data_IF_219099435784
#
_entry.id   IF_219099435784
#
_cell.length_a   1.000
_cell.length_b   1.000
_cell.length_c   1.000
_cell.angle_alpha   90.00
_cell.angle_beta   90.00
_cell.angle_gamma   90.00
#
_symmetry.space_group_name_H-M   'P 1'
#
loop_
_entity.id
_entity.type
_entity.pdbx_description
1 polymer ?
#
# COMPACT_ATOMS: atom_id res chain seq x y z
N UNK A 1 -27.72 -16.05 -7.91
CA UNK A 1 -26.26 -16.74 -8.68
C UNK A 1 -26.78 -16.29 -10.12
N UNK A 2 -25.65 -15.73 -10.50
CA UNK A 2 -25.13 -14.92 -11.98
C UNK A 2 -25.17 -16.39 -12.55
N UNK A 3 -25.49 -16.90 -13.84
CA UNK A 3 -25.80 -17.65 -14.78
C UNK A 3 -23.94 -18.15 -15.14
N UNK A 4 -23.38 -17.87 -14.51
CA UNK A 4 -21.90 -18.28 -14.90
C UNK A 4 -21.98 -20.49 -15.38
N UNK A 5 -21.34 -20.39 -16.87
CA UNK A 5 -21.47 -21.42 -17.77
C UNK A 5 -20.47 -22.70 -17.29
N UNK A 6 -20.01 -22.56 -15.78
CA UNK A 6 -18.68 -23.59 -15.19
C UNK A 6 -18.74 -23.28 -13.90
N UNK A 7 -18.26 -24.50 -13.11
CA UNK A 7 -18.37 -24.11 -11.60
C UNK A 7 -17.84 -23.63 -11.47
N UNK A 8 -17.98 -22.24 -10.51
CA UNK A 8 -16.59 -21.28 -10.13
C UNK A 8 -16.66 -22.18 -8.66
N UNK A 9 -15.95 -21.25 -7.74
CA UNK A 9 -15.94 -21.28 -6.39
C UNK A 9 -16.82 -20.25 -5.89
N UNK A 10 -17.66 -20.65 -4.84
CA UNK A 10 -18.97 -19.70 -4.53
C UNK A 10 -18.23 -18.62 -3.84
N UNK A 11 -17.41 -18.46 -3.05
CA UNK A 11 -16.97 -17.71 -2.58
C UNK A 11 -16.08 -16.74 -3.81
N UNK A 12 -15.70 -17.12 -4.56
CA UNK A 12 -14.71 -16.24 -5.76
C UNK A 12 -16.20 -16.04 -6.80
N UNK A 13 -17.17 -16.17 -6.57
CA UNK A 13 -18.25 -15.86 -7.30
C UNK A 13 -19.03 -14.95 -7.07
N UNK A 14 -18.80 -14.43 -5.37
CA UNK A 14 -19.63 -13.98 -4.69
C UNK A 14 -18.74 -12.06 -4.65
N UNK A 15 -17.41 -12.44 -4.97
CA UNK A 15 -16.23 -11.03 -4.94
C UNK A 15 -16.74 -10.39 -6.20
N UNK A 16 -17.19 -9.02 -6.11
CA UNK A 16 -16.89 -7.96 -7.24
C UNK A 16 -15.30 -8.13 -8.12
N UNK A 17 -15.46 -8.02 -9.35
CA UNK A 17 -14.39 -7.84 -9.96
C UNK A 17 -13.62 -6.70 -9.75
N UNK A 18 -12.56 -6.70 -9.44
CA UNK A 18 -11.68 -5.62 -9.16
C UNK A 18 -12.18 -4.59 -10.16
N UNK A 19 -12.60 -3.26 -9.75
CA UNK A 19 -12.32 -2.16 -10.99
C UNK A 19 -11.32 -0.92 -10.61
N UNK A 20 -10.18 -0.64 -11.37
CA UNK A 20 -9.36 0.45 -11.37
C UNK A 20 -10.54 1.56 -11.28
N UNK A 21 -9.82 2.57 -10.28
CA UNK A 21 -10.10 4.49 -10.46
C UNK A 21 -10.53 4.60 -11.64
N UNK A 22 -11.43 5.57 -12.25
CA UNK A 22 -11.75 6.07 -13.00
C UNK A 22 -10.44 6.92 -13.61
N UNK A 23 -10.55 6.58 -14.88
CA UNK A 23 -9.22 7.73 -16.02
C UNK A 23 -9.68 8.84 -15.51
N UNK A 24 -8.57 9.99 -16.13
CA UNK A 24 -8.74 11.51 -15.91
C UNK A 24 -9.05 11.68 -17.21
N UNK A 25 -10.36 12.23 -17.58
CA UNK A 25 -9.67 13.20 -19.33
C UNK A 25 -8.75 14.07 -19.54
N UNK A 26 -8.09 14.57 -20.20
CA UNK A 26 -7.47 15.25 -20.78
C UNK A 26 -6.96 16.72 -19.90
N UNK A 27 -8.23 17.17 -19.72
CA UNK A 27 -8.19 18.37 -18.59
C UNK A 27 -8.30 18.21 -17.13
N UNK A 28 -8.38 17.31 -16.42
CA UNK A 28 -8.46 16.83 -15.27
C UNK A 28 -7.37 16.00 -14.23
N UNK A 29 -7.12 16.51 -13.00
CA UNK A 29 -6.73 16.06 -12.48
C UNK A 29 -7.28 14.52 -11.66
N UNK A 30 -5.86 13.68 -12.29
CA UNK A 30 -5.82 12.32 -11.24
C UNK A 30 -5.57 12.20 -9.86
N UNK A 31 -6.36 11.91 -9.07
CA UNK A 31 -6.15 12.21 -7.79
C UNK A 31 -6.92 11.08 -7.10
N UNK A 32 -6.89 9.45 -7.75
CA UNK A 32 -7.66 8.62 -7.34
C UNK A 32 -6.84 7.47 -6.72
N UNK A 33 -5.34 7.78 -7.58
CA UNK A 33 -4.41 6.50 -7.26
C UNK A 33 -3.26 6.54 -6.49
N UNK A 34 -3.06 7.50 -6.01
CA UNK A 34 -2.01 7.93 -5.29
C UNK A 34 -1.00 7.62 -6.03
N UNK A 35 -0.52 8.41 -7.06
CA UNK A 35 0.45 7.95 -8.09
C UNK A 35 1.62 9.41 -8.06
N UNK A 36 2.79 8.76 -8.08
CA UNK A 36 3.79 9.80 -8.11
C UNK A 36 3.37 11.21 -9.39
N UNK A 37 3.16 12.39 -8.81
CA UNK A 37 2.61 13.52 -10.07
C UNK A 37 3.77 13.94 -10.59
N UNK A 38 5.38 13.46 -10.50
CA UNK A 38 6.33 13.86 -11.27
C UNK A 38 6.82 12.35 -12.47
N UNK A 39 7.41 12.83 -13.16
CA UNK A 39 7.83 11.54 -14.16
C UNK A 39 9.06 11.61 -13.97
N UNK A 40 8.70 10.03 -14.50
CA UNK A 40 10.62 9.50 -14.02
C UNK A 40 11.59 10.09 -14.13
N UNK A 41 12.53 9.93 -13.44
CA UNK A 41 14.11 10.40 -13.98
C UNK A 41 14.90 10.74 -15.19
N UNK A 42 15.41 11.09 -15.82
CA UNK A 42 15.97 10.77 -17.04
C UNK A 42 16.98 9.20 -16.94
N UNK A 43 17.15 9.34 -15.91
CA UNK A 43 17.95 8.03 -16.12
C UNK A 43 17.50 6.59 -15.57
N UNK A 44 16.47 6.53 -14.74
CA UNK A 44 15.80 5.70 -14.60
C UNK A 44 14.70 5.00 -16.23
N UNK A 45 14.53 6.38 -16.88
CA UNK A 45 14.21 6.09 -18.12
C UNK A 45 14.91 5.64 -18.99
N UNK A 46 16.23 5.97 -19.01
CA UNK A 46 17.53 5.47 -20.03
C UNK A 46 17.53 3.90 -19.31
N UNK A 47 17.90 3.41 -18.25
CA UNK A 47 18.21 2.52 -17.68
C UNK A 47 16.51 1.27 -18.19
N UNK A 48 15.70 2.17 -18.30
CA UNK A 48 14.37 1.17 -18.81
C UNK A 48 14.35 0.57 -20.61
N UNK A 49 15.03 2.22 -21.33
CA UNK A 49 15.31 1.94 -22.91
C UNK A 49 16.11 1.34 -22.91
N UNK A 50 17.58 0.98 -22.22
CA UNK A 50 18.72 0.30 -22.34
C UNK A 50 18.06 -1.72 -22.03
N UNK A 51 17.19 -1.88 -21.50
CA UNK A 51 16.89 -3.25 -21.07
C UNK A 51 16.22 -3.70 -22.08
N UNK A 52 16.85 -3.94 -23.71
CA UNK A 52 15.83 -4.30 -24.86
C UNK A 52 16.03 -5.87 -25.23
N UNK A 53 16.68 -6.76 -24.41
CA UNK A 53 16.51 -8.32 -24.39
C UNK A 53 15.11 -8.83 -23.97
N UNK A 54 13.74 -8.20 -24.66
CA UNK A 54 12.53 -9.06 -24.57
C UNK A 54 12.99 -10.26 -24.95
N UNK A 55 13.27 -10.64 -26.03
CA UNK A 55 13.24 -12.35 -26.04
C UNK A 55 13.96 -13.05 -25.08
N UNK A 56 14.23 -12.76 -24.36
CA UNK A 56 15.36 -13.68 -23.39
C UNK A 56 14.12 -13.39 -21.90
N UNK A 57 14.01 -14.64 -20.97
CA UNK A 57 13.66 -14.43 -19.83
C UNK A 57 14.67 -13.59 -19.11
N UNK A 58 13.70 -12.75 -18.12
CA UNK A 58 14.61 -12.15 -16.71
C UNK A 58 15.31 -13.20 -16.05
N UNK A 59 15.90 -12.82 -14.88
CA UNK A 59 16.87 -13.34 -13.77
C UNK A 59 15.03 -13.63 -13.37
N UNK A 60 14.69 -14.72 -12.83
CA UNK A 60 13.31 -15.13 -12.04
C UNK A 60 13.71 -14.71 -10.39
N UNK A 61 14.88 -14.76 -10.12
CA UNK A 61 15.40 -14.16 -8.63
C UNK A 61 14.99 -12.76 -8.35
N UNK A 62 15.51 -12.09 -9.70
CA UNK A 62 16.06 -10.56 -9.34
C UNK A 62 17.05 -10.47 -8.70
N UNK A 63 18.04 -11.37 -8.36
CA UNK A 63 19.20 -11.35 -8.15
C UNK A 63 20.13 -10.17 -7.62
N UNK A 64 20.35 -9.30 -8.60
CA UNK A 64 20.75 -8.00 -8.49
C UNK A 64 20.51 -6.96 -7.76
N UNK A 65 18.90 -6.74 -7.44
CA UNK A 65 18.10 -6.12 -6.98
C UNK A 65 18.15 -6.42 -5.29
N UNK A 66 17.56 -7.84 -5.84
CA UNK A 66 17.66 -8.68 -3.97
C UNK A 66 19.03 -8.25 -3.38
N UNK A 67 20.13 -8.07 -3.85
CA UNK A 67 21.61 -7.64 -3.38
C UNK A 67 21.65 -6.34 -2.95
N UNK A 68 21.46 -5.40 -4.06
CA UNK A 68 20.89 -4.14 -3.49
C UNK A 68 20.27 -3.72 -2.18
N UNK A 69 19.20 -4.32 -1.87
CA UNK A 69 18.24 -4.38 -1.09
C UNK A 69 18.79 -4.75 0.62
N UNK A 70 18.86 -6.19 -0.03
CA UNK A 70 19.69 -6.85 1.43
C UNK A 70 20.80 -6.17 2.28
N UNK A 71 21.95 -5.23 1.12
CA UNK A 71 23.02 -4.58 2.01
C UNK A 71 22.31 -3.41 2.55
N UNK A 72 21.08 -2.71 1.88
CA UNK A 72 20.61 -1.43 2.10
C UNK A 72 19.66 -1.92 3.80
N UNK A 73 18.82 -3.05 4.17
CA UNK A 73 18.56 -3.35 5.54
C UNK A 73 19.42 -4.37 6.42
N UNK A 74 20.72 -4.39 5.85
CA UNK A 74 21.68 -5.72 6.80
C UNK A 74 21.32 -7.28 7.11
N UNK A 75 20.44 -7.52 6.09
CA UNK A 75 19.76 -8.73 5.77
C UNK A 75 20.41 -9.82 5.26
N UNK A 76 20.98 -11.26 4.96
CA UNK A 76 20.59 -11.91 3.54
C UNK A 76 20.11 -12.00 2.71
N UNK A 77 20.47 -12.09 1.06
CA UNK A 77 20.23 -11.89 -0.01
C UNK A 77 18.62 -13.02 0.30
N UNK A 78 18.82 -13.88 0.76
CA UNK A 78 17.22 -14.81 0.89
C UNK A 78 16.59 -14.23 2.04
N UNK A 79 16.71 -13.66 3.15
CA UNK A 79 15.79 -12.68 3.41
C UNK A 79 15.02 -11.27 2.75
N UNK A 80 15.66 -11.23 1.30
CA UNK A 80 14.40 -10.13 0.27
C UNK A 80 13.81 -11.10 -0.54
N UNK A 81 12.64 -10.88 -0.84
CA UNK A 81 11.92 -10.84 -1.85
C UNK A 81 11.29 -10.53 -2.45
N UNK A 82 11.08 -10.43 -4.34
CA UNK A 82 10.89 -8.97 -5.02
C UNK A 82 9.42 -9.70 -5.82
N UNK A 83 8.71 -9.68 -6.04
CA UNK A 83 7.67 -9.79 -7.20
C UNK A 83 6.94 -8.60 -7.69
N UNK A 84 5.93 -8.89 -8.55
CA UNK A 84 5.09 -7.74 -9.43
C UNK A 84 3.94 -6.61 -8.72
N UNK A 85 4.88 -6.05 -8.11
CA UNK A 85 4.56 -5.20 -6.82
C UNK A 85 4.05 -5.69 -5.49
N UNK A 86 3.94 -5.26 -4.37
CA UNK A 86 4.00 -5.34 -3.25
C UNK A 86 2.53 -6.05 -3.00
N UNK A 87 1.63 -5.86 -3.94
CA UNK A 87 0.34 -6.58 -3.83
C UNK A 87 0.39 -8.43 -4.21
N UNK A 88 1.28 -8.39 -5.09
CA UNK A 88 1.44 -9.62 -5.69
C UNK A 88 2.63 -10.71 -4.47
N UNK A 89 3.06 -9.58 -3.29
CA UNK A 89 3.74 -10.72 -2.50
C UNK A 89 2.58 -10.85 -1.08
N UNK A 90 1.76 -10.01 -1.23
CA UNK A 90 0.59 -9.87 -0.16
C UNK A 90 -0.20 -11.11 -0.66
N UNK A 91 -0.53 -11.34 -1.86
CA UNK A 91 -1.34 -12.70 -2.58
C UNK A 91 -0.45 -13.92 -1.79
N UNK A 92 1.05 -14.24 -2.40
CA UNK A 92 1.99 -15.11 -1.98
C UNK A 92 2.00 -15.25 -0.55
N UNK A 93 1.79 -14.25 0.76
CA UNK A 93 1.92 -14.60 1.82
C UNK A 93 0.70 -15.66 2.43
N UNK A 94 -0.60 -14.78 2.03
CA UNK A 94 -1.88 -15.02 2.14
C UNK A 94 -2.21 -16.55 1.90
N UNK A 95 -1.49 -16.54 0.43
CA UNK A 95 -1.69 -18.17 -0.27
C UNK A 95 -0.82 -19.26 0.62
N UNK A 96 0.45 -18.70 0.80
CA UNK A 96 1.44 -19.23 1.80
C UNK A 96 0.86 -19.55 3.27
N UNK A 97 0.30 -18.89 4.04
CA UNK A 97 0.05 -18.86 5.16
C UNK A 97 -1.41 -19.39 5.78
N UNK A 98 -2.61 -19.58 5.41
CA UNK A 98 -3.76 -19.20 5.21
C UNK A 98 -4.67 -20.02 4.04
N UNK A 99 -5.58 -20.37 5.01
CA UNK A 99 -6.55 -21.55 3.72
C UNK A 99 -7.78 -21.43 4.69
N UNK A 100 -8.24 -22.70 3.62
CA UNK A 100 -9.65 -22.86 4.88
C UNK A 100 -9.75 -23.33 5.69
N UNK A 101 -10.82 -22.30 6.71
CA UNK A 101 -11.34 -22.13 8.07
C UNK A 101 -9.91 -21.55 8.63
N UNK A 102 -9.01 -20.89 7.94
CA UNK A 102 -8.01 -19.64 9.14
C UNK A 102 -8.56 -18.30 8.41
N UNK A 103 -7.80 -17.64 9.48
CA UNK A 103 -7.93 -16.15 9.71
C UNK A 103 -7.05 -15.02 9.05
N UNK A 104 -7.48 -14.31 8.62
CA UNK A 104 -6.32 -13.23 7.93
C UNK A 104 -7.23 -11.81 8.15
N UNK A 105 -6.86 -11.18 9.43
CA UNK A 105 -7.00 -9.68 9.91
C UNK A 105 -6.12 -8.73 9.57
N UNK A 106 -7.45 -7.55 9.74
CA UNK A 106 -6.28 -6.09 9.48
C UNK A 106 -7.21 -4.94 10.02
N UNK A 107 -6.71 -4.04 9.83
CA UNK A 107 -7.54 -2.81 10.45
C UNK A 107 -9.04 -2.55 9.42
N UNK A 108 -10.02 -2.08 9.85
CA UNK A 108 -10.96 -1.23 8.55
C UNK A 108 -11.72 -0.64 8.98
N UNK A 109 -11.99 0.79 8.44
CA UNK A 109 -11.23 0.43 6.60
C UNK A 109 -9.77 0.78 6.84
N UNK A 110 -9.59 -0.47 5.79
CA UNK A 110 -7.45 -0.31 5.16
C UNK A 110 -7.85 -0.64 3.76
N UNK A 111 -7.33 -1.09 2.97
CA UNK A 111 -6.14 -1.00 1.50
C UNK A 111 -7.62 -2.32 1.29
N UNK A 112 -8.17 -1.51 0.33
CA UNK A 112 -9.51 -1.88 -0.12
C UNK A 112 -9.18 -3.76 -1.14
N UNK A 113 -8.14 -4.27 -1.15
CA UNK A 113 -7.58 -5.59 -1.69
C UNK A 113 -7.47 -6.56 -0.20
N UNK A 114 -7.28 -6.57 1.20
CA UNK A 114 -7.38 -6.80 2.02
C UNK A 114 -8.21 -7.48 2.27
N UNK A 115 -9.75 -7.79 1.89
CA UNK A 115 -10.70 -8.63 2.06
C UNK A 115 -10.52 -9.60 1.22
N UNK A 116 -10.45 -9.34 -0.50
CA UNK A 116 -10.08 -10.54 -1.57
C UNK A 116 -9.04 -11.08 -1.43
N UNK A 117 -7.91 -10.63 -0.98
CA UNK A 117 -7.14 -11.68 -0.64
C UNK A 117 -7.14 -12.32 0.25
N UNK A 118 -7.93 -11.71 1.29
CA UNK A 118 -8.47 -13.56 2.18
C UNK A 118 -9.49 -14.39 1.56
N UNK A 119 -9.86 -13.73 0.88
CA UNK A 119 -11.16 -15.08 0.44
C UNK A 119 -10.68 -15.26 -0.81
N UNK A 120 -10.05 -15.07 -1.96
CA UNK A 120 -9.07 -15.90 -2.37
C UNK A 120 -7.95 -16.62 -2.22
N UNK A 121 -7.49 -16.53 -0.97
CA UNK A 121 -6.44 -17.96 -0.29
C UNK A 121 -7.75 -18.63 0.61
N UNK A 122 -9.29 -18.61 0.23
CA UNK A 122 -9.87 -19.74 0.92
C UNK A 122 -10.20 -18.70 2.77
N UNK A 123 -9.47 -17.88 3.35
CA UNK A 123 -9.36 -17.69 4.40
C UNK A 123 -10.26 -16.55 4.67
N UNK A 124 -11.40 -16.26 5.93
CA UNK A 124 -12.10 -15.38 6.22
C UNK A 124 -11.27 -14.01 6.33
N UNK A 125 -11.54 -13.28 6.50
CA UNK A 125 -11.40 -11.79 6.63
C UNK A 125 -11.55 -11.51 7.87
N UNK A 126 -10.82 -10.84 8.44
CA UNK A 126 -11.48 -10.45 10.07
C UNK A 126 -10.91 -8.80 10.05
N UNK A 127 -12.13 -7.68 9.81
CA UNK A 127 -11.73 -6.65 9.58
C UNK A 127 -12.07 -5.67 11.08
N UNK A 128 -11.02 -5.35 11.74
CA UNK A 128 -11.02 -4.72 13.10
C UNK A 128 -11.46 -3.40 13.06
N UNK A 129 -12.21 -2.58 13.97
CA UNK A 129 -12.47 -1.44 13.41
C UNK A 129 -11.41 -0.36 13.74
N UNK A 130 -11.17 0.78 13.37
CA UNK A 130 -10.55 1.87 13.43
C UNK A 130 -10.85 1.90 14.82
N UNK A 131 -9.32 3.35 15.13
CA UNK A 131 -9.95 4.20 16.14
C UNK A 131 -10.59 5.36 15.50
N UNK A 132 -10.93 6.52 16.91
CA UNK A 132 -11.93 7.51 16.68
C UNK A 132 -11.06 8.35 15.65
N UNK A 133 -9.64 8.43 15.66
CA UNK A 133 -8.58 9.39 14.94
C UNK A 133 -8.23 8.67 13.50
N UNK A 134 -9.01 7.54 13.23
CA UNK A 134 -9.17 7.01 11.98
C UNK A 134 -7.42 6.09 11.89
N UNK A 135 -6.92 5.50 13.08
CA UNK A 135 -5.61 4.97 12.80
C UNK A 135 -5.98 3.35 13.34
N UNK A 136 -5.09 2.47 13.15
CA UNK A 136 -5.28 0.97 13.51
C UNK A 136 -5.56 1.08 15.09
N UNK A 137 -6.57 0.43 15.76
CA UNK A 137 -6.54 -0.19 17.02
C UNK A 137 -5.51 -1.45 17.23
N UNK A 138 -4.32 -1.18 17.76
CA UNK A 138 -3.82 -2.44 17.51
C UNK A 138 -4.18 -3.28 19.22
N UNK A 139 -4.61 -2.79 19.91
CA UNK A 139 -4.82 -3.41 21.24
C UNK A 139 -6.32 -4.23 20.85
N UNK A 140 -7.14 -3.51 19.59
CA UNK A 140 -8.21 -4.71 19.87
C UNK A 140 -7.96 -5.33 18.98
N UNK A 141 -7.07 -5.26 17.83
CA UNK A 141 -6.32 -6.48 17.03
C UNK A 141 -6.38 -7.33 17.49
N UNK A 142 -4.85 -7.21 18.78
CA UNK A 142 -4.40 -8.29 19.79
C UNK A 142 -5.44 -9.46 20.55
N UNK A 143 -6.78 -8.08 20.67
CA UNK A 143 -7.68 -9.32 21.46
C UNK A 143 -8.19 -10.07 20.55
N UNK A 144 -8.69 -9.32 19.24
CA UNK A 144 -8.94 -10.68 18.38
C UNK A 144 -8.51 -11.29 17.95
N UNK A 145 -7.50 -11.96 18.43
CA UNK A 145 -6.62 -12.86 17.49
C UNK A 145 -6.95 -14.91 18.72
N UNK A 146 -7.24 -15.31 17.04
CA UNK A 146 -7.86 -16.80 17.54
C UNK A 146 -7.13 -18.27 17.43
N UNK A 147 -7.22 -18.84 17.55
CA UNK A 147 -6.57 -19.71 17.23
C UNK A 147 -6.34 -20.43 15.30
N UNK A 148 -7.20 -19.91 14.93
CA UNK A 148 -7.19 -19.69 13.03
C UNK A 148 -6.26 -18.21 12.61
N UNK A 149 -5.96 -17.41 13.73
CA UNK A 149 -5.38 -16.27 12.89
C UNK A 149 -4.17 -16.69 12.41
N UNK A 150 -3.67 -16.61 10.52
CA UNK A 150 -2.42 -16.94 10.66
C UNK A 150 -1.58 -15.58 10.01
N UNK A 151 -2.35 -14.70 9.73
CA UNK A 151 -1.71 -13.89 9.22
C UNK A 151 -2.59 -12.28 9.80
N UNK A 152 -1.86 -11.33 9.84
CA UNK A 152 -2.22 -9.97 10.50
C UNK A 152 -1.40 -8.85 9.27
N UNK A 153 -2.55 -8.16 9.01
CA UNK A 153 -1.56 -6.96 7.80
C UNK A 153 -2.11 -5.67 9.03
N UNK A 154 -0.88 -4.97 9.63
CA UNK A 154 -0.70 -3.77 9.70
C UNK A 154 0.04 -2.50 8.90
N UNK A 155 -1.07 -1.73 8.15
CA UNK A 155 -0.56 -1.03 7.21
C UNK A 155 -0.54 0.39 7.72
N UNK A 156 0.93 0.65 7.51
CA UNK A 156 1.23 2.13 8.17
C UNK A 156 2.30 3.03 7.32
N UNK A 157 2.07 4.27 6.78
CA UNK A 157 0.39 4.77 6.97
C UNK A 157 -0.48 4.15 6.57
N UNK A 158 -1.79 3.97 6.84
CA UNK A 158 -3.05 3.25 6.67
C UNK A 158 -3.40 4.25 5.14
N UNK A 159 -3.63 3.27 4.55
CA UNK A 159 -4.72 3.57 3.34
C UNK A 159 -5.86 3.07 3.60
N UNK A 160 -7.16 3.51 3.74
CA UNK A 160 -7.26 5.13 2.65
C UNK A 160 -7.07 6.37 3.73
N UNK A 161 -6.74 6.11 5.23
CA UNK A 161 -7.11 6.98 6.45
C UNK A 161 -5.84 7.92 6.40
N UNK A 162 -4.82 7.53 6.46
CA UNK A 162 -3.74 8.35 6.38
C UNK A 162 -2.34 8.20 7.67
N UNK A 163 -2.65 7.71 8.77
CA UNK A 163 -1.91 7.73 9.75
C UNK A 163 -1.17 6.65 10.07
N UNK A 164 -0.23 7.39 10.62
CA UNK A 164 0.60 5.80 11.53
C UNK A 164 0.46 4.75 12.23
N UNK A 165 1.04 3.72 12.46
CA UNK A 165 0.99 3.36 14.12
C UNK A 165 2.42 3.18 14.50
N UNK A 166 2.56 4.12 15.73
CA UNK A 166 3.77 4.79 16.81
C UNK A 166 5.21 3.12 16.85
N UNK A 167 6.11 3.03 16.81
CA UNK A 167 7.29 2.19 17.01
C UNK A 167 6.39 1.28 18.18
N UNK A 168 6.38 2.47 19.13
CA UNK A 168 5.83 1.58 20.80
C UNK A 168 4.97 0.87 20.58
N UNK A 169 3.41 1.44 19.66
CA UNK A 169 2.59 0.13 19.97
C UNK A 169 2.76 -0.82 18.92
N UNK A 170 3.31 -0.43 18.22
CA UNK A 170 3.83 -1.62 17.21
C UNK A 170 4.56 -2.87 18.13
N UNK A 171 5.45 -2.26 19.01
CA UNK A 171 6.37 -3.20 19.72
C UNK A 171 5.77 -4.19 20.45
N UNK A 172 4.65 -3.18 21.13
CA UNK A 172 3.93 -3.39 21.87
C UNK A 172 2.70 -4.50 21.78
N UNK A 173 2.71 -4.60 20.27
CA UNK A 173 1.09 -5.39 19.85
C UNK A 173 1.94 -6.68 19.22
N UNK A 174 3.03 -6.61 18.75
CA UNK A 174 3.98 -7.52 18.35
C UNK A 174 4.35 -8.70 19.32
N UNK A 175 4.56 -8.07 20.83
CA UNK A 175 4.63 -9.08 21.76
C UNK A 175 3.41 -9.48 22.24
N UNK A 176 1.99 -9.07 22.35
CA UNK A 176 1.03 -9.86 22.25
C UNK A 176 0.31 -10.99 21.87
N UNK A 177 1.16 -10.82 20.54
CA UNK A 177 0.60 -11.86 19.22
C UNK A 177 1.15 -13.18 19.19
N UNK A 178 0.69 -14.26 18.99
CA UNK A 178 1.43 -15.29 18.85
C UNK A 178 2.43 -15.23 18.37
N UNK A 179 3.20 -16.32 18.41
CA UNK A 179 4.59 -16.06 17.03
C UNK A 179 4.68 -16.85 16.16
N UNK A 180 3.80 -17.68 15.93
CA UNK A 180 3.23 -18.94 15.02
C UNK A 180 2.24 -17.88 14.13
N UNK A 181 2.08 -16.54 13.96
CA UNK A 181 1.08 -15.69 13.50
C UNK A 181 1.73 -14.56 12.77
N UNK A 182 2.27 -14.73 11.33
CA UNK A 182 2.95 -14.33 10.55
C UNK A 182 1.86 -12.50 10.25
N UNK A 183 2.95 -11.38 11.14
CA UNK A 183 2.44 -10.15 10.94
C UNK A 183 3.26 -9.63 9.59
N UNK A 184 2.65 -8.76 8.85
CA UNK A 184 3.08 -8.47 7.71
C UNK A 184 3.24 -6.24 8.00
N UNK A 185 3.95 -5.90 8.53
CA UNK A 185 4.16 -4.45 8.27
C UNK A 185 4.24 -3.71 6.89
N UNK A 186 2.50 -3.73 6.27
CA UNK A 186 2.40 -3.02 4.81
C UNK A 186 3.09 -1.12 4.89
N UNK A 187 4.58 -1.23 4.45
CA UNK A 187 4.85 0.15 4.41
C UNK A 187 5.10 0.97 3.15
N UNK A 188 4.06 0.85 1.94
CA UNK A 188 3.70 1.07 0.58
C UNK A 188 3.80 2.61 0.64
N UNK A 189 3.78 3.63 2.28
CA UNK A 189 4.12 4.67 1.80
C UNK A 189 4.99 5.47 3.13
N UNK A 190 6.18 4.30 3.37
CA UNK A 190 7.38 4.87 4.26
C UNK A 190 8.09 6.14 4.11
N UNK A 191 7.96 6.34 2.63
CA UNK A 191 8.92 7.20 2.38
C UNK A 191 8.12 8.85 2.44
N UNK A 192 7.05 8.90 2.54
CA UNK A 192 6.47 10.20 2.83
C UNK A 192 6.34 10.44 4.85
N UNK A 193 6.64 9.68 5.21
CA UNK A 193 6.57 9.72 6.83
C UNK A 193 7.34 10.63 7.37
N UNK A 194 6.75 11.66 7.94
CA UNK A 194 7.76 12.87 8.63
C UNK A 194 7.47 12.83 10.46
N UNK A 195 6.33 11.68 10.97
CA UNK A 195 6.47 11.67 12.37
C UNK A 195 7.54 10.61 12.98
N UNK A 196 8.30 11.41 13.88
CA UNK A 196 9.68 10.72 14.49
C UNK A 196 9.10 9.27 15.07
N UNK A 197 8.16 9.55 15.87
CA UNK A 197 7.64 8.03 16.76
C UNK A 197 6.53 6.91 15.65
N UNK A 198 7.21 7.20 14.32
CA UNK A 198 6.51 5.98 13.27
C UNK A 198 7.09 4.63 13.50
N UNK A 199 6.23 3.49 13.19
CA UNK A 199 7.08 2.15 12.96
C UNK A 199 7.98 2.57 11.77
N UNK A 200 9.03 2.06 11.91
CA UNK A 200 9.81 1.72 10.73
C UNK A 200 10.09 0.35 10.87
N UNK A 201 10.30 0.21 9.41
CA UNK A 201 10.59 -1.44 8.95
C UNK A 201 11.71 -1.98 9.50
N UNK A 202 12.90 -0.88 8.82
CA UNK A 202 14.30 -0.69 9.85
C UNK A 202 14.65 -1.04 11.14
N UNK A 203 13.85 -0.53 12.04
CA UNK A 203 13.86 -1.11 13.30
C UNK A 203 12.64 -2.09 13.82
N UNK A 204 12.28 -2.20 13.37
CA UNK A 204 11.26 -3.82 13.06
C UNK A 204 12.52 -5.21 12.85
N UNK A 205 12.88 -5.07 11.87
CA UNK A 205 13.69 -5.74 11.33
C UNK A 205 14.85 -6.03 12.14
N UNK A 206 15.22 -4.62 12.55
CA UNK A 206 16.49 -5.20 13.98
C UNK A 206 16.23 -5.45 14.99
N UNK A 207 14.97 -5.59 15.57
CA UNK A 207 14.30 -5.76 16.79
C UNK A 207 14.19 -7.88 16.75
N UNK A 208 14.31 -8.14 15.42
CA UNK A 208 14.50 -10.10 15.35
C UNK A 208 13.75 -10.54 15.31
N UNK A 209 12.48 -10.20 15.18
CA UNK A 209 10.89 -11.00 15.12
C UNK A 209 10.87 -11.70 14.21
N UNK A 210 11.14 -13.12 14.51
CA UNK A 210 10.89 -13.95 13.55
C UNK A 210 9.84 -14.31 12.14
N UNK A 211 8.71 -13.45 13.05
CA UNK A 211 7.17 -13.70 11.94
C UNK A 211 6.84 -12.29 11.50
N UNK A 212 7.76 -11.31 11.78
CA UNK A 212 7.84 -10.24 11.22
C UNK A 212 8.27 -10.23 9.43
N UNK A 213 7.32 -9.57 8.74
CA UNK A 213 7.31 -9.15 7.03
C UNK A 213 7.64 -7.90 6.83
N UNK A 214 8.29 -6.98 6.53
CA UNK A 214 7.94 -5.87 6.15
C UNK A 214 7.99 -5.74 4.79
N UNK A 215 6.99 -5.15 4.25
CA UNK A 215 6.52 -4.89 3.02
C UNK A 215 6.14 -3.15 2.15
N UNK A 216 7.11 -3.57 1.02
CA UNK A 216 7.57 -2.00 0.36
C UNK A 216 6.96 -1.63 -1.01
N UNK A 217 7.39 -0.88 -1.30
CA UNK A 217 7.22 -0.82 -3.25
C UNK A 217 7.48 0.42 -3.48
N UNK A 218 8.23 0.42 -5.01
CA UNK A 218 8.69 1.10 -5.65
C UNK A 218 7.77 2.03 -6.41
N UNK A 219 6.53 1.31 -6.52
CA UNK A 219 4.92 2.54 -7.01
C UNK A 219 4.94 3.61 -6.47
N UNK A 220 5.39 4.00 -5.75
CA UNK A 220 4.69 5.13 -4.68
C UNK A 220 5.85 6.18 -5.01
N UNK A 221 6.90 6.43 -3.81
CA UNK A 221 7.60 7.12 -4.03
C UNK A 221 8.72 7.21 -5.04
N UNK A 222 8.82 5.89 -5.33
CA UNK A 222 9.91 5.79 -6.93
C UNK A 222 9.75 6.02 -7.91
N UNK A 223 8.04 6.46 -8.09
CA UNK A 223 7.33 7.03 -9.62
C UNK A 223 7.10 5.37 -10.34
N UNK A 224 7.15 4.08 -9.77
CA UNK A 224 7.66 2.66 -10.75
C UNK A 224 6.05 2.05 -10.37
N UNK A 225 4.50 2.59 -10.41
CA UNK A 225 3.61 2.58 -10.79
C UNK A 225 3.09 1.60 -12.17
N UNK A 226 3.54 2.12 -13.03
CA UNK A 226 3.59 1.13 -13.98
C UNK A 226 4.77 0.12 -14.82
N UNK A 227 5.76 -0.17 -13.64
CA UNK A 227 6.58 -1.15 -14.18
C UNK A 227 6.25 -2.14 -12.95
N UNK A 228 5.19 -2.13 -11.88
CA UNK A 228 4.90 -3.13 -11.27
C UNK A 228 6.42 -3.86 -10.58
N UNK A 229 6.85 -3.27 -9.48
CA UNK A 229 8.57 -3.76 -8.69
C UNK A 229 7.68 -3.30 -6.97
N UNK A 230 8.00 -4.19 -6.44
CA UNK A 230 7.66 -4.54 -4.61
C UNK A 230 8.63 -5.59 -4.08
N UNK A 231 8.59 -5.15 -3.06
CA UNK A 231 9.58 -6.05 -2.04
C UNK A 231 9.36 -6.58 -0.81
N UNK A 232 10.05 -7.49 -0.01
CA UNK A 232 9.41 -8.20 1.15
C UNK A 232 10.49 -7.90 1.82
N UNK A 233 11.12 -7.83 2.99
CA UNK A 233 12.32 -8.18 3.90
C UNK A 233 11.83 -8.47 4.86
N UNK A 234 12.13 -10.22 5.66
CA UNK A 234 11.47 -11.00 6.80
C UNK A 234 12.64 -12.06 6.83
N UNK A 235 12.29 -13.23 7.60
CA UNK A 235 12.53 -14.35 7.39
C UNK A 235 12.49 -15.02 6.46
N UNK A 236 13.95 -15.71 5.33
CA UNK A 236 13.87 -16.55 4.22
C UNK A 236 13.04 -17.33 4.66
N UNK A 237 12.62 -17.90 5.30
CA UNK A 237 11.68 -19.41 5.42
C UNK A 237 10.36 -18.84 5.13
N UNK A 238 9.56 -17.83 5.64
CA UNK A 238 8.66 -17.14 4.83
C UNK A 238 8.55 -17.08 4.23
N UNK A 239 9.83 -16.04 3.35
CA UNK A 239 9.75 -15.39 2.11
C UNK A 239 9.98 -16.70 0.88
N UNK A 240 10.58 -17.85 1.50
CA UNK A 240 10.25 -19.47 0.54
C UNK A 240 8.90 -19.67 0.09
N UNK A 241 8.91 -19.79 1.52
CA UNK A 241 6.90 -20.10 1.21
C UNK A 241 6.36 -19.05 0.45
N UNK A 242 6.52 -18.34 0.52
CA UNK A 242 5.84 -16.71 -0.54
C UNK A 242 6.23 -17.30 -1.84
N UNK A 243 7.58 -17.69 -2.46
CA UNK A 243 7.86 -17.34 -3.53
C UNK A 243 7.20 -18.99 -3.91
N UNK A 244 7.60 -19.77 -3.29
CA UNK A 244 6.51 -21.07 -4.05
C UNK A 244 5.33 -21.09 -4.23
N UNK A 245 4.52 -19.90 -3.94
CA UNK A 245 2.79 -19.72 -4.32
C UNK A 245 3.08 -18.26 -5.25
N UNK A 246 4.41 -18.09 -6.03
CA UNK A 246 4.08 -16.70 -6.73
C UNK A 246 4.19 -17.18 -8.60
N UNK A 247 3.69 -16.33 -9.34
CA UNK A 247 3.97 -16.51 -10.59
C UNK A 247 5.33 -16.43 -11.02
N UNK A 248 6.02 -17.55 -11.18
CA UNK A 248 7.73 -17.31 -11.71
C UNK A 248 8.03 -16.34 -12.78
N UNK A 249 9.07 -15.51 -12.79
CA UNK A 249 9.06 -15.01 -14.21
C UNK A 249 7.91 -13.09 -13.82
N UNK A 250 7.40 -13.10 -12.95
CA UNK A 250 6.71 -11.66 -12.68
C UNK A 250 7.09 -10.55 -12.95
N UNK A 251 8.40 -10.39 -12.33
CA UNK A 251 9.01 -9.29 -12.23
C UNK A 251 10.15 -9.21 -13.78
N UNK A 252 9.76 -8.26 -14.54
CA UNK A 252 10.52 -7.90 -15.95
C UNK A 252 11.77 -7.31 -16.00
N UNK A 253 12.92 -7.71 -16.69
CA UNK A 253 14.23 -6.67 -16.75
C UNK A 253 13.75 -5.51 -16.70
N UNK A 254 13.12 -4.73 -17.47
CA UNK A 254 12.93 -3.26 -17.48
C UNK A 254 12.20 -2.70 -15.96
N UNK A 255 11.60 -3.75 -15.30
CA UNK A 255 10.99 -3.14 -13.52
C UNK A 255 12.19 -3.20 -12.87
N UNK A 256 13.16 -4.13 -13.38
CA UNK A 256 14.51 -4.87 -11.82
C UNK A 256 15.58 -3.54 -12.69
N UNK A 257 15.80 -2.90 -13.55
CA UNK A 257 16.62 -2.21 -14.30
C UNK A 257 16.17 -0.64 -13.54
N UNK A 258 14.55 -0.37 -13.73
CA UNK A 258 14.14 1.07 -13.29
C UNK A 258 14.44 0.95 -11.64
N UNK A 259 14.31 -0.15 -10.97
CA UNK A 259 14.31 -0.01 -9.49
C UNK A 259 16.18 0.08 -9.04
N UNK A 260 16.88 -0.68 -9.41
CA UNK A 260 18.08 -0.35 -9.66
C UNK A 260 18.76 1.50 -9.68
N UNK A 261 18.02 1.95 -11.12
CA UNK A 261 18.55 3.30 -10.78
C UNK A 261 17.50 4.02 -10.15
N UNK A 262 16.43 3.94 -9.99
CA UNK A 262 15.86 4.65 -8.77
C UNK A 262 16.70 4.70 -7.18
N UNK A 263 16.80 3.66 -7.10
CA UNK A 263 18.11 3.10 -6.05
C UNK A 263 19.16 4.38 -6.09
N UNK A 264 19.94 3.91 -6.75
CA UNK A 264 21.40 4.76 -7.06
C UNK A 264 20.93 6.01 -7.41
N UNK A 265 19.81 6.82 -7.66
CA UNK A 265 19.10 8.19 -7.97
C UNK A 265 17.70 8.85 -6.47
N UNK A 266 18.47 8.09 -5.54
CA UNK A 266 17.53 8.00 -4.51
C UNK A 266 17.37 9.41 -3.78
N UNK A 267 18.54 10.14 -3.26
CA UNK A 267 18.36 11.43 -3.16
C UNK A 267 17.35 12.50 -3.49
N UNK A 268 17.72 12.16 -4.91
CA UNK A 268 16.85 13.06 -5.86
C UNK A 268 15.30 13.11 -5.94
N UNK A 269 14.94 11.45 -5.72
CA UNK A 269 13.71 11.30 -5.41
C UNK A 269 13.16 11.51 -4.00
N UNK A 270 13.97 11.03 -2.98
CA UNK A 270 13.13 12.16 -1.67
C UNK A 270 12.83 13.59 -1.59
N UNK A 271 13.75 14.37 -2.55
CA UNK A 271 13.14 15.43 -2.75
C UNK A 271 12.19 16.02 -2.81
N UNK A 272 12.03 15.14 -3.97
CA UNK A 272 10.39 14.89 -4.71
C UNK A 272 9.13 14.73 -3.32
N UNK A 273 9.68 13.38 -2.88
CA UNK A 273 9.02 12.63 -1.96
C UNK A 273 8.51 14.08 -0.85
N UNK A 274 9.60 14.69 -0.49
CA UNK A 274 9.29 15.83 0.23
C UNK A 274 8.82 16.85 0.44
N UNK A 275 9.20 17.54 -0.69
CA UNK A 275 7.91 18.10 -1.72
C UNK A 275 6.22 17.63 -1.31
N UNK A 276 5.95 16.57 -2.13
CA UNK A 276 4.96 15.69 -1.68
C UNK A 276 4.03 16.15 -0.25
N UNK A 277 5.12 15.52 0.77
CA UNK A 277 4.67 15.34 2.17
C UNK A 277 4.89 17.07 2.42
N UNK A 278 5.31 17.91 1.93
CA UNK A 278 4.80 19.73 2.67
C UNK A 278 4.12 19.99 1.97
N UNK A 279 3.62 20.12 1.10
CA UNK A 279 2.39 19.85 0.40
C UNK A 279 1.04 19.30 0.43
N UNK A 280 1.21 18.12 1.10
CA UNK A 280 0.18 16.88 2.18
C UNK A 280 -0.28 17.57 3.03
N UNK A 281 0.62 18.17 4.05
CA UNK A 281 0.59 18.88 5.16
C UNK A 281 -0.23 19.99 5.11
N UNK A 282 0.08 21.18 4.69
CA UNK A 282 -0.17 22.11 4.09
C UNK A 282 -2.03 22.20 2.92
N UNK A 283 -1.94 20.97 2.65
CA UNK A 283 -3.45 21.02 2.35
C UNK A 283 -4.33 20.19 3.03
N UNK A 284 -4.14 19.27 4.09
CA UNK A 284 -4.49 18.91 5.36
C UNK A 284 -5.31 19.98 6.27
N UNK A 285 -4.06 20.92 6.87
CA UNK A 285 -4.48 22.06 7.40
C UNK A 285 -5.38 22.98 6.65
N UNK A 286 -5.27 23.46 5.13
CA UNK A 286 -6.16 24.12 4.60
C UNK A 286 -7.79 23.18 4.76
N UNK A 287 -8.23 21.96 4.64
CA UNK A 287 -9.14 21.33 4.78
C UNK A 287 -9.76 21.13 5.97
N UNK A 288 -8.99 21.47 7.00
CA UNK A 288 -9.55 21.18 8.68
C UNK A 288 -10.05 23.14 8.90
N UNK A 289 -9.44 24.22 8.27
CA UNK A 289 -9.46 25.15 8.53
C UNK A 289 -11.04 25.22 7.66
N UNK A 290 -11.11 24.67 6.52
CA UNK A 290 -12.42 24.51 5.49
C UNK A 290 -13.92 23.71 6.73
N UNK A 291 -13.43 22.98 7.40
CA UNK A 291 -14.58 22.62 8.14
C UNK A 291 -14.29 20.90 8.22
N UNK A 292 -13.31 20.16 7.60
CA UNK A 292 -13.44 18.70 7.30
C UNK A 292 -12.35 18.47 8.88
N UNK A 293 -13.03 17.25 8.95
CA UNK A 293 -12.48 16.63 9.98
C UNK A 293 -10.76 15.33 9.45
N UNK A 294 -9.73 16.07 8.63
CA UNK A 294 -8.80 15.13 8.60
C UNK A 294 -8.14 14.65 9.45
N UNK A 295 -7.95 13.29 9.24
CA UNK A 295 -7.03 12.54 10.37
C UNK A 295 -4.90 13.45 9.96
N UNK A 296 -4.24 12.83 10.77
CA UNK A 296 -3.26 13.24 10.49
C UNK A 296 -2.73 12.21 9.20
N UNK A 297 -2.31 12.89 8.28
CA UNK A 297 -2.00 12.19 7.18
C UNK A 297 -0.31 12.18 7.00
N UNK A 298 0.07 10.53 6.67
CA UNK A 298 1.33 10.02 6.55
C UNK A 298 2.22 9.51 5.31
N UNK A 299 0.94 9.53 4.22
CA UNK A 299 0.87 9.31 3.18
C UNK A 299 1.24 10.14 1.94
N UNK A 300 0.96 9.97 0.62
CA UNK A 300 1.02 10.82 -0.44
C UNK A 300 -0.54 11.59 -0.58
N UNK A 301 -1.20 11.35 0.43
CA UNK A 301 -2.89 11.50 0.45
C UNK A 301 -3.43 12.00 1.49
N UNK A 302 -4.83 12.34 1.24
CA UNK A 302 -5.52 13.13 2.68
C UNK A 302 -6.81 12.40 2.50
N UNK A 303 -7.25 12.25 3.38
CA UNK A 303 -9.03 11.64 3.98
C UNK A 303 -9.75 12.58 4.64
N UNK A 304 -11.00 12.44 3.66
CA UNK A 304 -12.04 13.43 4.10
C UNK A 304 -12.77 12.51 4.42
N UNK A 305 -13.68 12.03 5.90
CA UNK A 305 -14.00 11.57 6.55
C UNK A 305 -15.95 11.89 6.25
N UNK A 306 -16.14 11.47 5.06
CA UNK A 306 -17.70 11.80 4.57
C UNK A 306 -18.93 10.95 4.91
N UNK A 307 -18.50 9.61 5.44
CA UNK A 307 -19.66 9.02 5.62
C UNK A 307 -20.44 8.36 4.39
N UNK A 308 -21.98 8.05 4.52
CA UNK A 308 -22.42 8.23 3.87
C UNK A 308 -22.94 9.38 2.39
N UNK A 309 -22.49 10.09 2.86
CA UNK A 309 -21.95 11.38 1.60
C UNK A 309 -20.88 11.20 0.72
N UNK A 310 -19.85 10.36 0.84
CA UNK A 310 -18.69 9.51 0.45
C UNK A 310 -19.23 9.93 -1.31
N UNK A 311 -19.86 9.44 -2.03
CA UNK A 311 -20.37 9.52 -3.41
C UNK A 311 -20.59 10.97 -3.84
N UNK A 312 -21.54 11.41 -3.28
CA UNK A 312 -21.90 12.77 -3.38
C UNK A 312 -20.61 13.53 -3.64
N UNK A 313 -19.98 13.91 -2.57
CA UNK A 313 -18.84 14.60 -2.41
C UNK A 313 -17.82 14.26 -3.47
N UNK A 314 -17.70 12.98 -4.08
CA UNK A 314 -16.85 12.73 -4.68
C UNK A 314 -17.36 13.41 -6.43
N UNK A 315 -18.36 13.36 -6.53
CA UNK A 315 -19.37 14.01 -7.84
C UNK A 315 -19.30 15.12 -7.17
N UNK A 316 -18.86 16.50 -6.79
CA UNK A 316 -18.24 17.31 -6.31
C UNK A 316 -17.33 17.86 -7.24
N UNK A 317 -16.43 17.21 -6.78
CA UNK A 317 -15.08 17.11 -7.19
C UNK A 317 -14.65 16.51 -8.66
N UNK A 318 -15.79 15.53 -9.38
CA UNK A 318 -15.44 14.98 -10.46
C UNK A 318 -15.81 16.35 -11.24
N UNK A 319 -16.84 17.12 -10.77
CA UNK A 319 -17.59 18.51 -11.53
C UNK A 319 -16.55 19.26 -11.56
N UNK A 320 -15.81 19.35 -10.67
CA UNK A 320 -14.30 20.76 -10.62
C UNK A 320 -13.38 20.02 -11.25
N UNK A 321 -13.70 18.89 -11.80
CA UNK A 321 -12.55 17.89 -12.58
C UNK A 321 -11.06 17.59 -11.67
N UNK A 322 -12.05 16.79 -10.67
CA UNK A 322 -10.68 15.79 -9.98
C UNK A 322 -11.25 14.83 -9.23
N UNK A 323 -10.21 14.17 -10.05
CA UNK A 323 -10.42 12.36 -9.98
C UNK A 323 -10.23 11.82 -8.93
N UNK A 324 -10.96 11.76 -7.24
CA UNK A 324 -10.86 11.65 -6.31
C UNK A 324 -11.32 10.28 -6.16
N UNK A 325 -11.17 9.50 -5.21
CA UNK A 325 -11.06 7.80 -4.97
C UNK A 325 -12.17 7.99 -3.58
N UNK A 326 -13.94 7.70 -3.62
CA UNK A 326 -14.23 7.39 -2.83
C UNK A 326 -14.92 6.23 -2.64
N UNK A 327 -15.13 5.81 -1.18
CA UNK A 327 -15.01 4.26 -0.47
C UNK A 327 -16.55 4.67 0.46
N UNK A 328 -17.48 4.04 -0.47
CA UNK A 328 -18.99 4.18 -0.27
C UNK A 328 -19.35 3.68 1.42
N UNK A 329 -19.95 4.71 1.83
CA UNK A 329 -20.37 4.71 3.90
C UNK A 329 -19.28 5.11 4.04
N UNK A 330 -18.11 5.60 3.83
CA UNK A 330 -17.01 6.10 4.51
C UNK A 330 -16.37 7.24 4.09
N UNK A 331 -15.65 7.44 2.78
CA UNK A 331 -15.55 8.88 2.59
C UNK A 331 -14.48 9.35 1.49
N UNK A 332 -13.52 10.06 1.23
CA UNK A 332 -12.74 10.47 0.09
C UNK A 332 -11.30 9.89 0.33
N UNK A 333 -10.45 9.39 -0.03
CA UNK A 333 -9.36 9.69 -0.08
C UNK A 333 -8.64 10.99 -1.63
N UNK A 334 -7.86 11.70 -1.29
CA UNK A 334 -7.51 12.41 -2.33
C UNK A 334 -6.22 12.71 -2.26
N UNK A 335 -5.50 12.40 -3.60
CA UNK A 335 -3.73 11.79 -3.69
C UNK A 335 -3.25 13.59 -3.73
N UNK A 336 -2.22 13.71 -3.23
CA UNK A 336 -1.63 14.77 -3.73
C UNK A 336 -0.76 15.06 -4.84
N UNK A 337 -1.62 15.36 -6.05
CA UNK A 337 -0.79 15.52 -7.34
C UNK A 337 -0.36 17.20 -7.36
N UNK A 338 -0.70 17.60 -8.18
CA UNK A 338 -0.07 18.94 -9.43
C UNK A 338 -0.45 20.11 -7.87
N UNK A 339 0.67 20.82 -8.14
CA UNK A 339 0.09 22.03 -7.41
C UNK A 339 -0.97 22.26 -7.79
N UNK A 340 -1.37 22.95 -8.99
CA UNK A 340 -2.36 23.80 -10.07
C UNK A 340 -4.20 22.89 -9.38
N UNK A 341 -4.07 21.69 -8.63
CA UNK A 341 -4.84 20.98 -8.57
C UNK A 341 -5.14 21.65 -6.88
N UNK A 342 -4.79 22.16 -6.14
CA UNK A 342 -4.68 22.68 -4.46
C UNK A 342 -5.75 23.41 -4.24
N UNK A 343 -5.90 24.64 -5.20
CA UNK A 343 -6.83 25.33 -4.54
C UNK A 343 -8.50 24.79 -5.11
N UNK A 344 -8.62 24.09 -6.34
CA UNK A 344 -9.60 23.21 -6.92
C UNK A 344 -10.30 22.74 -5.92
N UNK A 345 -9.46 21.87 -4.70
CA UNK A 345 -9.38 20.53 -4.24
C UNK A 345 -10.25 21.52 -2.89
N UNK A 346 -9.19 22.45 -2.65
CA UNK A 346 -10.31 22.97 -1.07
C UNK A 346 -11.53 23.83 -1.52
N UNK A 347 -11.31 24.30 -3.08
CA UNK A 347 -13.01 24.84 -2.98
C UNK A 347 -14.08 24.06 -3.28
N UNK A 348 -13.69 22.95 -4.32
CA UNK A 348 -14.66 21.76 -3.83
C UNK A 348 -14.95 21.04 -2.69
N UNK A 349 -13.47 20.99 -1.84
CA UNK A 349 -14.08 20.64 -0.71
C UNK A 349 -15.27 21.55 0.48
N UNK A 350 -14.69 22.72 0.57
CA UNK A 350 -16.02 23.56 1.14
C UNK A 350 -17.19 23.29 0.37
N UNK A 351 -17.18 23.64 -0.73
CA UNK A 351 -18.55 23.49 -1.26
C UNK A 351 -19.12 22.09 -1.03
N UNK A 352 -18.56 21.06 -0.72
CA UNK A 352 -18.99 19.87 -0.40
C UNK A 352 -19.96 19.92 1.31
N UNK A 353 -19.33 20.83 2.19
CA UNK A 353 -20.01 20.89 3.21
C UNK A 353 -21.31 21.74 3.30
N UNK A 354 -21.67 22.44 2.63
CA UNK A 354 -22.99 23.31 2.65
C UNK A 354 -22.78 24.62 2.55
#
# INVERSE_FOLDING_TARGET
>A
MTDLPVRIRPEIAALPAYRQGRQASTDAFKLSSNENPFDPLPGVVEAVRAATTFNRYPDASAGRLRARLADRYAVAPDGVHVAAGSVSILYQLASATSGPGDEIMFAWRSFEAYPGLATVAGATAVAVPLTAESGHDLDAMADAVTDRTRMIIVCSPNNPTGPVVTQAAFDAFVARVRSDVLIVLDEAYAEFVTDPEAVTGAAVLAAGHGNVVVLRTFSKAYGLAGLRVGYAIGDHRILDAARSTGIPLSVTAQAEEAALASLDAEDELLERVRHIATRRDALADRLREAGWDVPVAQGNFVWLPAGERALEVAEAFDAAGLIVRAFAGDGVRISIGEEESVERIVAAAASALG
#
